data_IF_805116358945
#
_entry.id   IF_805116358945
#
_cell.length_a   1.000
_cell.length_b   1.000
_cell.length_c   1.000
_cell.angle_alpha   90.00
_cell.angle_beta   90.00
_cell.angle_gamma   90.00
#
_symmetry.space_group_name_H-M   'P 1'
#
loop_
_entity.id
_entity.type
_entity.pdbx_description
1 polymer ?
#
# COMPACT_ATOMS: atom_id res chain seq x y z
N UNK A 1 5.67 -12.31 -9.37
CA UNK A 1 6.29 -11.80 -8.66
C UNK A 1 5.64 -11.79 -7.27
N UNK A 2 5.85 -11.33 -5.98
CA UNK A 2 5.94 -11.13 -4.70
C UNK A 2 4.41 -10.09 -4.60
N UNK A 3 3.11 -10.62 -3.88
CA UNK A 3 2.24 -9.44 -3.48
C UNK A 3 2.61 -7.92 -2.81
N UNK A 4 2.02 -7.19 -2.82
CA UNK A 4 2.22 -5.92 -2.85
C UNK A 4 1.54 -5.99 -1.35
N UNK A 5 2.11 -6.14 -0.18
CA UNK A 5 1.57 -5.51 1.24
C UNK A 5 0.96 -4.21 1.37
N UNK A 6 -0.46 -3.60 1.26
CA UNK A 6 -0.72 -2.53 1.19
C UNK A 6 -1.04 -1.84 2.93
N UNK A 7 -1.27 -2.76 3.70
CA UNK A 7 -1.94 -2.68 4.95
C UNK A 7 -1.12 -3.46 5.72
N UNK A 8 -0.99 -2.99 7.11
CA UNK A 8 -0.53 -3.57 8.43
C UNK A 8 -1.36 -4.87 8.98
N UNK A 9 -2.06 -4.64 8.72
CA UNK A 9 -2.98 -6.26 8.62
C UNK A 9 -3.01 -7.09 8.03
N UNK A 10 -2.40 -6.68 6.45
CA UNK A 10 -1.68 -8.01 5.77
C UNK A 10 -2.30 -8.09 4.41
N UNK A 11 -3.16 -7.17 4.08
CA UNK A 11 -3.91 -6.93 2.84
C UNK A 11 -2.77 -6.62 1.67
N UNK A 12 -3.23 -7.36 0.70
CA UNK A 12 -2.31 -7.39 -0.52
C UNK A 12 -3.20 -6.80 -1.53
N UNK A 13 -2.10 -5.96 -2.74
CA UNK A 13 -2.65 -6.16 -3.80
C UNK A 13 -1.76 -7.58 -4.62
N UNK A 14 -2.42 -8.15 -5.10
CA UNK A 14 -2.48 -9.26 -6.31
C UNK A 14 -2.13 -9.00 -7.57
N UNK A 15 -1.05 -8.56 -8.37
CA UNK A 15 -0.82 -7.88 -9.58
C UNK A 15 -1.46 -8.62 -10.70
N UNK A 16 -2.29 -7.77 -11.97
CA UNK A 16 -3.24 -8.61 -12.50
C UNK A 16 -2.61 -9.21 -13.09
N UNK A 17 -3.02 -10.92 -13.12
CA UNK A 17 -2.57 -12.22 -13.69
C UNK A 17 -2.16 -12.08 -15.61
N UNK A 18 -3.68 -11.46 -15.63
CA UNK A 18 -3.84 -11.26 -17.68
C UNK A 18 -2.99 -10.42 -18.00
N UNK A 19 -2.38 -8.98 -17.75
CA UNK A 19 -1.06 -8.39 -18.04
C UNK A 19 0.01 -8.21 -17.05
N UNK A 20 1.07 -9.44 -17.80
CA UNK A 20 2.59 -9.61 -17.30
C UNK A 20 2.94 -7.98 -17.38
N UNK A 21 2.62 -7.48 -15.95
CA UNK A 21 3.42 -5.96 -15.34
C UNK A 21 4.62 -6.38 -15.00
N UNK A 22 5.62 -4.99 -15.43
CA UNK A 22 6.89 -4.92 -14.72
C UNK A 22 6.92 -3.72 -13.85
N UNK A 23 8.24 -3.63 -12.89
CA UNK A 23 8.00 -2.88 -11.76
C UNK A 23 8.36 -1.48 -12.38
N UNK A 24 8.65 -1.27 -13.81
CA UNK A 24 8.80 -0.03 -14.29
C UNK A 24 7.48 0.67 -15.41
N UNK A 25 6.83 -0.56 -14.94
CA UNK A 25 5.44 -0.30 -15.79
C UNK A 25 4.78 0.70 -14.88
N UNK A 26 4.02 1.71 -15.84
CA UNK A 26 3.22 3.44 -15.44
C UNK A 26 2.04 3.10 -14.94
N UNK A 27 1.21 3.45 -14.12
CA UNK A 27 -0.51 3.01 -14.38
C UNK A 27 -1.00 3.69 -14.78
N UNK A 28 -0.26 4.68 -16.20
CA UNK A 28 -1.30 5.09 -17.03
C UNK A 28 -0.92 4.39 -18.27
N UNK A 29 -0.28 3.53 -18.40
CA UNK A 29 -0.13 2.19 -19.09
C UNK A 29 -1.64 1.68 -18.92
N UNK A 30 -2.60 1.38 -18.15
CA UNK A 30 -3.47 0.41 -17.77
C UNK A 30 -4.18 1.00 -18.96
N UNK A 31 -5.32 -0.21 -19.38
CA UNK A 31 -6.34 0.32 -19.80
C UNK A 31 -7.74 1.17 -19.41
N UNK A 32 -7.30 0.39 -17.80
CA UNK A 32 -8.89 0.63 -17.13
C UNK A 32 -8.02 1.56 -15.59
N UNK A 33 -6.81 1.36 -15.13
CA UNK A 33 -5.97 1.75 -14.12
C UNK A 33 -6.68 0.89 -13.32
N UNK A 34 -6.40 -0.58 -14.05
CA UNK A 34 -6.46 -1.59 -12.65
C UNK A 34 -5.14 -2.32 -12.44
N UNK A 35 -5.32 -2.49 -11.08
CA UNK A 35 -3.75 -2.56 -10.78
C UNK A 35 -3.37 -4.03 -10.30
N UNK A 36 -4.38 -4.87 -10.18
CA UNK A 36 -4.69 -6.15 -9.63
C UNK A 36 -5.74 -6.85 -8.93
N UNK A 37 -5.87 -7.38 -8.07
CA UNK A 37 -7.09 -7.84 -7.48
C UNK A 37 -6.53 -7.76 -6.25
N UNK A 38 -7.17 -7.53 -5.05
CA UNK A 38 -7.25 -7.78 -3.61
C UNK A 38 -7.64 -8.92 -3.15
N UNK A 39 -6.35 -9.33 -2.83
CA UNK A 39 -6.00 -11.14 -2.20
C UNK A 39 -7.63 -11.24 -1.45
N UNK A 40 -7.80 -10.81 0.04
CA UNK A 40 -9.19 -11.25 0.45
C UNK A 40 -10.54 -11.53 -0.12
N UNK A 41 -10.91 -10.17 -0.37
CA UNK A 41 -12.22 -10.11 -1.57
C UNK A 41 -12.24 -10.40 -2.52
N UNK A 42 -10.94 -10.61 -3.21
CA UNK A 42 -11.01 -11.12 -5.16
C UNK A 42 -11.12 -9.96 -5.58
N UNK A 43 -11.68 -8.51 -5.24
CA UNK A 43 -12.35 -7.08 -5.56
C UNK A 43 -10.70 -6.79 -6.20
N UNK A 44 -11.41 -6.08 -7.46
CA UNK A 44 -10.24 -5.51 -8.40
C UNK A 44 -9.56 -4.16 -7.92
N UNK A 45 -8.73 -4.13 -7.77
CA UNK A 45 -8.03 -2.74 -7.00
C UNK A 45 -7.59 -1.67 -8.21
N UNK A 46 -8.02 -0.51 -8.27
CA UNK A 46 -7.71 0.49 -8.95
C UNK A 46 -6.50 2.04 -8.10
N UNK A 47 -6.43 2.48 -9.32
CA UNK A 47 -5.58 3.95 -8.76
C UNK A 47 -6.64 5.10 -9.23
N UNK A 48 -6.97 5.83 -8.69
CA UNK A 48 -7.37 7.56 -9.09
C UNK A 48 -6.74 8.44 -8.70
N UNK A 49 -6.35 9.66 -8.99
CA UNK A 49 -5.86 10.96 -8.61
C UNK A 49 -6.66 11.50 -7.84
N UNK A 50 -6.79 11.92 -6.54
CA UNK A 50 -7.46 12.89 -5.72
C UNK A 50 -7.14 13.86 -5.50
N UNK A 51 -5.94 14.37 -6.00
CA UNK A 51 -5.31 15.64 -6.03
C UNK A 51 -4.54 15.70 -6.34
N UNK A 52 -3.86 17.66 -6.92
CA UNK A 52 -2.39 17.52 -7.75
C UNK A 52 -1.42 16.65 -6.68
N UNK A 53 -1.25 16.26 -5.80
CA UNK A 53 -0.49 15.54 -5.15
C UNK A 53 0.06 14.15 -4.70
N UNK A 54 -1.30 13.64 -4.61
CA UNK A 54 -1.77 12.25 -4.35
C UNK A 54 -2.81 11.65 -4.97
N UNK A 55 -2.69 10.36 -5.21
CA UNK A 55 -3.52 9.26 -5.33
C UNK A 55 -4.11 8.57 -4.47
N UNK A 56 -4.78 7.38 -4.39
CA UNK A 56 -5.48 6.59 -4.20
C UNK A 56 -5.84 5.01 -4.62
N UNK A 57 -5.24 3.95 -4.42
CA UNK A 57 -5.46 2.94 -4.37
C UNK A 57 -6.76 2.80 -3.89
N UNK A 58 -7.43 1.64 -4.39
CA UNK A 58 -8.47 1.38 -3.68
C UNK A 58 -8.92 -0.13 -4.32
N UNK A 59 -9.75 -0.83 -3.09
CA UNK A 59 -10.70 -1.98 -3.51
C UNK A 59 -11.73 -1.54 -4.01
N UNK A 60 -12.41 -1.84 -5.40
CA UNK A 60 -13.76 -2.09 -5.92
C UNK A 60 -14.95 -2.65 -4.96
N UNK A 61 -14.80 -3.46 -4.15
CA UNK A 61 -15.34 -4.43 -3.54
C UNK A 61 -15.95 -3.76 -2.49
N UNK A 62 -14.49 -4.15 -1.37
CA UNK A 62 -14.55 -3.85 0.33
C UNK A 62 -14.16 -2.50 0.50
N UNK A 63 -14.35 -1.63 -0.08
CA UNK A 63 -14.04 -0.28 0.06
C UNK A 63 -12.61 0.03 0.72
N UNK A 64 -11.36 -0.87 0.84
CA UNK A 64 -9.62 -0.10 1.29
C UNK A 64 -9.63 1.10 0.03
N UNK A 65 -9.21 1.58 1.13
CA UNK A 65 -8.25 2.98 0.75
C UNK A 65 -7.34 3.05 0.83
N UNK A 66 -6.03 3.54 -0.24
CA UNK A 66 -5.18 3.72 0.85
C UNK A 66 -4.14 4.65 -0.17
N UNK A 67 -4.13 6.56 0.59
CA UNK A 67 -3.71 7.43 -0.16
C UNK A 67 -2.08 7.49 -0.12
N UNK A 68 -1.36 8.14 -1.23
CA UNK A 68 -0.02 7.81 -1.42
C UNK A 68 0.49 9.25 -2.41
N UNK A 69 1.70 9.44 -2.62
CA UNK A 69 2.10 10.15 -3.41
C UNK A 69 1.40 10.12 -4.79
N UNK A 70 1.57 11.57 -5.33
CA UNK A 70 1.46 10.92 -7.05
C UNK A 70 2.83 10.53 -7.90
N UNK A 71 3.77 11.00 -7.15
CA UNK A 71 4.94 10.54 -8.02
C UNK A 71 5.56 9.70 -7.92
N UNK A 72 4.47 8.17 -7.27
CA UNK A 72 5.00 6.70 -7.06
C UNK A 72 3.74 6.50 -8.62
N UNK A 73 4.23 6.28 -9.38
CA UNK A 73 3.57 5.79 -10.79
C UNK A 73 3.78 4.73 -11.19
N UNK A 74 4.46 3.73 -10.44
CA UNK A 74 5.40 2.54 -11.12
C UNK A 74 4.73 1.80 -10.09
N UNK A 75 4.64 0.32 -10.40
CA UNK A 75 4.72 -0.66 -9.30
C UNK A 75 5.84 -0.70 -8.48
N UNK A 76 6.96 -0.69 -9.19
CA UNK A 76 8.39 -0.81 -8.32
C UNK A 76 8.23 0.26 -7.30
N UNK A 77 7.91 1.61 -7.58
CA UNK A 77 7.94 2.48 -6.46
C UNK A 77 6.63 2.30 -5.10
N UNK A 78 5.67 1.59 -6.07
CA UNK A 78 4.42 1.58 -4.99
C UNK A 78 4.95 0.23 -4.12
N UNK A 79 5.84 -0.61 -4.72
CA UNK A 79 6.07 -1.79 -3.83
C UNK A 79 7.55 -0.98 -2.24
N UNK A 80 7.92 -0.31 -2.77
CA UNK A 80 9.33 0.34 -2.40
C UNK A 80 8.46 1.29 -1.19
N UNK A 81 7.48 2.17 -1.58
CA UNK A 81 7.10 3.22 -0.63
C UNK A 81 5.54 2.09 0.31
N UNK A 82 4.99 1.39 0.02
CA UNK A 82 4.34 0.45 0.98
C UNK A 82 4.87 -0.55 2.01
N UNK A 83 6.49 -1.06 1.39
CA UNK A 83 7.49 -1.37 2.18
C UNK A 83 7.84 -0.52 3.75
N UNK A 84 8.19 0.77 2.78
CA UNK A 84 8.88 1.88 3.53
C UNK A 84 7.92 2.27 4.83
N UNK A 85 6.19 2.36 4.38
CA UNK A 85 5.79 2.54 5.30
C UNK A 85 5.34 1.54 6.42
N UNK A 86 5.36 0.09 6.57
CA UNK A 86 5.02 -0.54 7.28
C UNK A 86 6.70 -0.82 8.21
N UNK A 87 8.00 -0.11 8.00
CA UNK A 87 9.40 0.16 8.82
C UNK A 87 8.96 1.25 9.86
N UNK A 88 8.74 2.45 8.80
CA UNK A 88 8.16 4.12 9.86
C UNK A 88 6.89 3.82 10.32
N UNK A 89 6.30 2.90 10.67
CA UNK A 89 5.30 2.09 11.78
C UNK A 89 5.31 1.53 12.97
N UNK A 90 6.48 0.13 12.73
CA UNK A 90 7.06 -0.45 13.39
C UNK A 90 8.20 0.28 14.20
N UNK A 91 8.89 1.31 13.93
CA UNK A 91 9.84 2.03 14.73
C UNK A 91 8.92 2.68 15.31
N UNK A 92 7.95 3.78 14.92
CA UNK A 92 6.88 4.34 15.77
C UNK A 92 5.98 3.64 16.94
N UNK A 93 5.58 2.63 17.22
CA UNK A 93 5.22 1.46 18.03
C UNK A 93 6.68 1.02 18.70
N UNK A 94 7.72 1.21 18.81
CA UNK A 94 8.46 0.71 19.36
C UNK A 94 8.97 1.96 20.19
N UNK A 95 8.59 3.32 19.91
CA UNK A 95 9.13 4.64 21.31
C UNK A 95 8.06 4.57 21.68
N UNK A 96 6.86 4.12 21.63
CA UNK A 96 5.58 4.52 22.22
C UNK A 96 5.84 3.19 23.37
N UNK A 97 6.06 2.42 23.38
CA UNK A 97 6.52 1.08 24.31
C UNK A 97 7.07 1.70 24.89
N UNK A 98 8.85 1.87 24.50
CA UNK A 98 9.58 2.27 25.37
C UNK A 98 9.43 3.74 26.54
N UNK A 99 8.62 4.35 25.89
CA UNK A 99 8.16 5.24 27.04
C UNK A 99 7.17 4.91 28.33
N UNK A 100 6.41 3.88 27.79
CA UNK A 100 5.34 3.66 28.67
C UNK A 100 6.28 2.54 29.90
N UNK A 101 7.52 1.57 29.45
CA UNK A 101 8.40 0.62 30.42
C UNK A 101 9.11 1.85 31.48
N UNK A 102 9.30 2.87 31.52
CA UNK A 102 10.21 4.25 32.41
C UNK A 102 9.31 4.68 33.30
N UNK A 103 8.11 4.38 33.49
CA UNK A 103 7.17 5.17 34.32
C UNK A 103 6.22 4.11 35.25
N UNK A 104 7.18 2.78 35.82
CA UNK A 104 6.69 2.10 37.15
C UNK A 104 7.49 2.92 38.71
N UNK A 105 6.82 3.75 39.26
CA UNK A 105 7.19 4.42 40.15
C UNK A 105 7.88 2.44 41.02
N UNK A 106 8.82 2.82 41.79
CA UNK A 106 9.49 1.38 42.58
C UNK A 106 8.41 1.87 43.84
N UNK A 107 7.38 1.34 44.08
CA UNK A 107 6.71 1.38 45.62
C UNK A 107 7.14 -0.45 46.30
#
# INVERSE_FOLDING_TARGET
MEPIVLTKIGETLIEDPVHQVNEQDTFSKMPIAVLGVHDICKGWISVKGVSATHNIIYCRSCGLRIQFPREIDTYGKLRQWCADQMKAEKNRNHEINGFLTMNRPIG
#
